data_IF_250985707159
#
_entry.id   IF_250985707159
#
_cell.length_a   1.000
_cell.length_b   1.000
_cell.length_c   1.000
_cell.angle_alpha   90.00
_cell.angle_beta   90.00
_cell.angle_gamma   90.00
#
_symmetry.space_group_name_H-M   'P 1'
#
loop_
_entity.id
_entity.type
_entity.pdbx_description
1 polymer ?
#
# COMPACT_ATOMS: atom_id res chain seq x y z
N UNK A 1 -15.66 -10.12 -19.04
CA UNK A 1 -15.54 -9.07 -19.14
C UNK A 1 -17.04 -8.62 -18.45
N UNK A 2 -17.09 -7.48 -17.25
CA UNK A 2 -18.30 -7.65 -16.32
C UNK A 2 -18.89 -6.45 -16.87
N UNK A 3 -20.16 -6.39 -16.62
CA UNK A 3 -21.45 -5.46 -16.97
C UNK A 3 -20.92 -4.32 -16.95
N UNK A 4 -19.54 -4.03 -16.01
CA UNK A 4 -18.99 -2.25 -15.89
C UNK A 4 -18.19 -2.13 -16.57
N UNK A 5 -17.54 -3.02 -17.51
CA UNK A 5 -16.44 -2.74 -18.16
C UNK A 5 -17.25 -2.78 -19.89
N UNK A 6 -18.24 -3.71 -20.21
CA UNK A 6 -19.05 -3.32 -20.93
C UNK A 6 -19.95 -2.11 -21.74
N UNK A 7 -20.01 -1.31 -19.89
CA UNK A 7 -20.92 0.05 -20.31
C UNK A 7 -19.98 0.79 -20.46
N UNK A 8 -18.81 0.96 -19.60
CA UNK A 8 -17.60 1.91 -20.41
C UNK A 8 -17.14 1.74 -21.48
N UNK A 9 -17.27 0.81 -22.48
CA UNK A 9 -16.96 0.34 -23.61
C UNK A 9 -18.18 1.34 -24.49
N UNK A 10 -19.58 1.26 -24.57
CA UNK A 10 -20.44 1.88 -24.76
C UNK A 10 -20.37 3.22 -24.48
N UNK A 11 -20.07 4.10 -23.24
CA UNK A 11 -20.12 5.31 -22.91
C UNK A 11 -18.60 5.90 -23.96
N UNK A 12 -17.48 5.35 -23.89
CA UNK A 12 -16.56 5.54 -24.41
C UNK A 12 -16.72 5.48 -26.59
N UNK A 13 -16.75 4.50 -26.66
CA UNK A 13 -16.96 4.22 -28.20
C UNK A 13 -18.44 4.44 -28.79
N UNK A 14 -19.69 4.45 -28.37
CA UNK A 14 -20.89 4.21 -28.77
C UNK A 14 -21.73 6.03 -28.23
N UNK A 15 -21.20 6.32 -27.27
CA UNK A 15 -21.89 7.17 -26.75
C UNK A 15 -22.50 7.13 -25.49
N UNK A 16 -22.84 8.53 -24.32
CA UNK A 16 -23.63 8.25 -23.25
C UNK A 16 -25.30 7.79 -23.73
N UNK A 17 -25.98 8.36 -24.18
CA UNK A 17 -27.46 7.39 -24.93
C UNK A 17 -27.72 5.84 -24.72
N UNK A 18 -26.25 4.92 -25.33
CA UNK A 18 -26.52 3.75 -25.46
C UNK A 18 -26.27 3.65 -24.20
N UNK A 19 -25.12 4.15 -23.72
CA UNK A 19 -24.52 3.61 -22.15
C UNK A 19 -25.36 3.13 -21.30
N UNK A 20 -26.20 4.68 -20.95
CA UNK A 20 -27.37 4.88 -20.46
C UNK A 20 -28.58 3.81 -20.37
N UNK A 21 -28.98 3.52 -21.22
CA UNK A 21 -30.12 2.57 -22.20
C UNK A 21 -29.43 1.10 -21.31
N UNK A 22 -27.93 0.52 -21.63
CA UNK A 22 -27.59 -0.54 -21.35
C UNK A 22 -27.47 -0.71 -19.72
N UNK A 23 -27.26 0.17 -19.29
CA UNK A 23 -27.43 0.31 -17.61
C UNK A 23 -28.86 0.25 -17.24
N UNK A 24 -29.87 1.16 -17.77
CA UNK A 24 -31.09 0.89 -17.24
C UNK A 24 -31.71 -0.27 -17.48
N UNK A 25 -31.56 -1.16 -18.76
CA UNK A 25 -31.64 -2.68 -18.78
C UNK A 25 -30.71 -3.65 -18.09
N UNK A 26 -29.94 -3.17 -16.97
CA UNK A 26 -28.89 -4.22 -16.37
C UNK A 26 -28.85 -3.66 -15.07
N UNK A 27 -29.80 -2.45 -14.33
CA UNK A 27 -29.40 -1.53 -13.07
C UNK A 27 -29.04 -2.47 -11.86
N UNK A 28 -29.78 -3.95 -11.72
CA UNK A 28 -29.94 -4.20 -10.71
C UNK A 28 -28.86 -5.02 -10.51
N UNK A 29 -28.69 -5.98 -11.93
CA UNK A 29 -26.82 -6.51 -11.74
C UNK A 29 -25.82 -5.66 -11.47
N UNK A 30 -25.93 -4.34 -11.93
CA UNK A 30 -24.95 -3.43 -11.84
C UNK A 30 -24.82 -2.97 -10.90
N UNK A 31 -26.34 -2.43 -9.97
CA UNK A 31 -26.06 -2.15 -8.52
C UNK A 31 -25.31 -2.65 -7.61
N UNK A 32 -25.85 -4.79 -7.67
CA UNK A 32 -25.57 -5.64 -6.54
C UNK A 32 -23.87 -4.94 -6.44
N UNK A 33 -24.21 -4.96 -4.73
CA UNK A 33 -22.99 -4.98 -3.80
C UNK A 33 -22.53 -3.43 -4.05
N UNK A 34 -22.82 -2.59 -4.80
CA UNK A 34 -22.11 -0.92 -4.88
C UNK A 34 -23.06 -0.32 -3.86
N UNK A 35 -21.53 0.44 -2.79
CA UNK A 35 -22.18 1.33 -1.74
C UNK A 35 -21.24 2.48 -2.08
N UNK A 36 -22.05 3.96 -2.02
CA UNK A 36 -21.91 5.15 -2.43
C UNK A 36 -21.65 5.70 -0.75
N UNK A 37 -20.69 6.80 -0.77
CA UNK A 37 -20.13 7.13 0.43
C UNK A 37 -21.25 8.33 0.68
N UNK A 38 -22.41 8.86 -0.02
CA UNK A 38 -23.02 9.94 0.06
C UNK A 38 -24.19 9.89 -1.22
N UNK A 39 -25.19 10.21 -0.63
CA UNK A 39 -26.74 10.14 -1.59
C UNK A 39 -26.42 10.94 -2.94
N UNK A 40 -25.78 12.03 -2.52
CA UNK A 40 -25.23 13.40 -3.55
C UNK A 40 -24.66 12.69 -4.57
N UNK A 41 -24.25 11.61 -5.14
CA UNK A 41 -23.68 11.08 -6.30
C UNK A 41 -24.11 9.29 -6.66
N UNK A 42 -24.98 8.99 -7.31
CA UNK A 42 -25.72 8.11 -7.64
C UNK A 42 -23.97 7.08 -8.59
N UNK A 43 -24.55 5.61 -8.44
CA UNK A 43 -23.20 4.98 -8.83
C UNK A 43 -23.55 5.36 -10.51
N UNK A 44 -24.41 5.87 -11.04
CA UNK A 44 -24.13 5.99 -12.53
C UNK A 44 -23.05 7.27 -12.32
N UNK A 45 -23.79 8.20 -12.25
CA UNK A 45 -22.95 9.42 -12.29
C UNK A 45 -20.97 9.17 -11.33
N UNK A 46 -21.13 8.24 -10.76
CA UNK A 46 -19.87 7.85 -10.66
C UNK A 46 -19.22 6.99 -11.62
N UNK A 47 -19.60 6.17 -12.72
CA UNK A 47 -18.91 5.49 -13.32
C UNK A 47 -19.18 6.47 -14.57
N UNK A 48 -19.53 7.80 -15.05
CA UNK A 48 -19.33 8.17 -15.55
C UNK A 48 -17.90 9.39 -15.48
N UNK A 49 -17.97 9.77 -13.75
CA UNK A 49 -16.89 10.89 -13.73
C UNK A 49 -15.39 9.15 -14.10
N UNK A 50 -15.37 8.08 -13.70
CA UNK A 50 -14.48 7.41 -13.85
C UNK A 50 -13.80 7.12 -15.15
N UNK A 51 -14.83 6.30 -16.21
CA UNK A 51 -14.70 6.64 -17.45
C UNK A 51 -13.95 7.94 -18.26
N UNK A 52 -14.82 9.06 -17.58
CA UNK A 52 -13.93 10.61 -18.10
C UNK A 52 -12.61 11.11 -18.00
N UNK A 53 -12.33 10.59 -16.32
CA UNK A 53 -10.93 10.94 -15.91
C UNK A 53 -10.22 9.79 -15.58
N UNK A 54 -10.55 8.43 -16.11
CA UNK A 54 -9.64 7.53 -15.89
C UNK A 54 -9.75 7.10 -14.61
N UNK A 55 -9.39 5.52 -14.53
CA UNK A 55 -9.10 5.01 -13.14
C UNK A 55 -8.64 5.67 -12.22
N UNK A 56 -7.03 6.12 -12.66
CA UNK A 56 -6.33 6.56 -10.94
C UNK A 56 -6.56 7.93 -10.69
N UNK A 57 -7.00 8.31 -11.36
CA UNK A 57 -7.69 9.70 -10.98
C UNK A 57 -8.81 9.72 -10.17
N UNK A 58 -9.99 8.92 -10.67
CA UNK A 58 -11.07 8.49 -10.03
C UNK A 58 -10.66 7.84 -8.68
N UNK A 59 -9.60 6.83 -8.63
CA UNK A 59 -9.51 6.15 -7.56
C UNK A 59 -8.75 7.03 -6.27
N UNK A 60 -7.91 7.68 -6.83
CA UNK A 60 -7.31 8.74 -5.80
C UNK A 60 -8.16 9.97 -5.40
N UNK A 61 -9.39 11.09 -5.77
CA UNK A 61 -10.35 11.61 -5.77
C UNK A 61 -11.52 11.44 -5.04
N UNK A 62 -11.63 10.40 -5.57
CA UNK A 62 -13.10 9.65 -5.26
C UNK A 62 -13.24 8.63 -4.29
N UNK A 63 -11.98 7.52 -4.21
CA UNK A 63 -12.13 6.69 -2.98
C UNK A 63 -11.07 7.09 -2.07
N UNK A 64 -10.24 8.09 -2.01
CA UNK A 64 -9.19 8.28 -1.13
C UNK A 64 -8.08 7.25 -1.01
N UNK A 65 -8.12 5.92 -2.58
CA UNK A 65 -7.10 4.95 -2.28
C UNK A 65 -5.63 5.40 -2.37
N UNK A 66 -4.71 5.37 -1.42
CA UNK A 66 -3.56 6.38 -1.20
C UNK A 66 -2.60 4.92 -2.39
N UNK A 67 -2.73 4.01 -2.85
CA UNK A 67 -2.18 2.95 -3.43
C UNK A 67 -2.76 3.24 -5.13
N UNK A 68 -3.03 3.77 -4.93
CA UNK A 68 -3.99 3.61 -6.72
C UNK A 68 -3.03 4.82 -7.42
N UNK A 69 -1.70 5.63 -7.45
CA UNK A 69 -1.66 6.43 -7.59
C UNK A 69 -0.29 5.76 -8.27
N UNK A 70 0.28 5.50 -9.71
CA UNK A 70 1.75 5.64 -10.29
C UNK A 70 2.96 6.64 -9.58
N UNK A 71 1.75 8.01 -9.16
CA UNK A 71 2.71 8.66 -8.72
C UNK A 71 3.39 8.29 -6.80
N UNK A 72 3.09 7.72 -6.34
CA UNK A 72 3.10 7.00 -5.63
C UNK A 72 4.72 6.92 -4.80
N UNK A 73 5.32 7.65 -4.30
CA UNK A 73 6.98 8.01 -4.32
C UNK A 73 7.75 6.87 -4.43
N UNK A 74 7.19 5.42 -4.35
CA UNK A 74 7.93 4.03 -4.10
C UNK A 74 7.42 3.27 -4.48
N UNK A 75 6.25 3.57 -5.62
CA UNK A 75 5.57 2.33 -6.44
C UNK A 75 6.57 1.40 -7.04
N UNK A 76 7.50 2.03 -7.50
CA UNK A 76 8.48 1.09 -8.36
C UNK A 76 9.95 1.32 -8.43
N UNK A 77 10.10 1.71 -6.77
CA UNK A 77 11.17 1.84 -6.00
C UNK A 77 11.85 0.77 -5.78
N UNK A 78 11.13 -0.47 -5.23
CA UNK A 78 11.46 -1.26 -4.72
C UNK A 78 11.91 -2.97 -5.86
N UNK A 79 13.65 -2.71 -6.01
CA UNK A 79 13.43 -4.50 -6.57
C UNK A 79 13.34 -5.78 -5.38
N UNK A 80 13.29 -6.65 -5.96
CA UNK A 80 12.98 -8.24 -5.10
C UNK A 80 14.21 -8.70 -5.24
N UNK A 81 14.77 -9.59 -4.82
CA UNK A 81 15.85 -9.97 -4.83
C UNK A 81 15.49 -11.53 -4.18
N UNK A 82 16.26 -13.15 -4.81
CA UNK A 82 16.07 -14.03 -4.49
C UNK A 82 17.10 -14.36 -3.88
N UNK A 83 18.59 -13.76 -3.92
CA UNK A 83 20.02 -14.06 -3.62
C UNK A 83 20.41 -12.33 -2.85
N UNK A 84 21.62 -12.55 -1.99
CA UNK A 84 22.11 -11.51 -1.45
C UNK A 84 23.49 -11.72 -1.71
N UNK A 85 24.01 -10.65 -2.25
CA UNK A 85 25.49 -10.53 -2.75
C UNK A 85 26.12 -10.76 -1.42
N UNK A 86 27.36 -11.42 -1.90
CA UNK A 86 28.15 -11.74 -0.71
C UNK A 86 29.18 -10.45 0.22
N UNK A 87 29.81 -10.90 1.22
CA UNK A 87 30.44 -8.94 1.82
C UNK A 87 29.42 -8.28 2.64
N UNK A 88 27.87 -8.84 2.45
CA UNK A 88 27.36 -7.32 3.15
C UNK A 88 27.42 -6.99 4.78
N UNK A 89 27.82 -5.78 5.22
CA UNK A 89 27.93 -5.45 5.98
C UNK A 89 26.30 -4.99 6.73
N UNK A 90 26.20 -5.57 7.98
CA UNK A 90 24.44 -5.19 8.55
C UNK A 90 24.57 -4.33 9.12
N UNK A 91 23.65 -3.53 9.39
CA UNK A 91 23.31 -2.65 9.91
C UNK A 91 21.70 -2.76 10.68
N UNK A 92 21.61 -2.43 12.00
CA UNK A 92 19.66 -2.61 12.10
C UNK A 92 19.03 -1.53 12.79
N UNK A 93 17.81 -1.31 12.75
CA UNK A 93 17.18 0.53 12.57
C UNK A 93 16.05 -0.05 13.74
N UNK A 94 15.87 0.67 14.51
CA UNK A 94 14.45 0.39 15.25
C UNK A 94 13.68 1.81 15.35
N UNK A 95 12.31 1.65 15.00
CA UNK A 95 11.45 2.38 15.24
C UNK A 95 10.55 2.09 16.48
N UNK A 96 10.69 2.22 17.50
CA UNK A 96 9.97 2.23 18.98
C UNK A 96 8.63 2.90 19.11
N UNK A 97 7.39 1.80 19.31
CA UNK A 97 6.39 2.55 19.33
C UNK A 97 6.09 2.40 21.17
N UNK A 98 6.10 3.23 22.10
CA UNK A 98 5.78 3.17 23.29
C UNK A 98 4.68 3.80 24.01
N UNK A 99 3.63 3.76 22.89
CA UNK A 99 2.19 4.31 22.83
C UNK A 99 1.40 3.79 24.51
N UNK A 100 0.48 4.97 24.65
CA UNK A 100 -0.16 4.26 25.73
C UNK A 100 -0.84 3.16 26.00
N UNK A 101 -1.31 2.63 27.34
CA UNK A 101 -1.84 1.09 27.59
C UNK A 101 -3.33 1.18 26.13
N UNK A 102 -3.41 -0.02 25.94
CA UNK A 102 -4.50 -0.06 25.08
C UNK A 102 -4.43 -0.31 23.72
N UNK A 103 -5.62 -0.85 23.10
CA UNK A 103 -5.95 -1.67 21.48
C UNK A 103 -5.30 -0.40 20.69
N UNK A 104 -5.05 0.98 20.76
CA UNK A 104 -4.72 2.08 20.25
C UNK A 104 -3.44 1.90 20.29
N UNK A 105 -2.23 0.78 20.34
CA UNK A 105 -1.19 1.00 20.32
C UNK A 105 -0.55 1.25 18.93
N UNK A 106 0.22 1.95 18.19
CA UNK A 106 1.05 2.01 17.00
C UNK A 106 2.25 0.62 16.90
N UNK A 107 2.70 0.03 15.62
CA UNK A 107 3.20 -1.01 15.52
C UNK A 107 4.55 -0.23 15.87
N UNK A 108 5.55 -1.25 16.50
CA UNK A 108 6.82 -1.29 16.50
C UNK A 108 7.58 -1.39 15.08
N UNK A 109 8.83 -0.58 14.20
CA UNK A 109 9.65 -1.18 13.12
C UNK A 109 10.95 -1.79 13.53
N UNK A 110 11.43 -2.76 13.20
CA UNK A 110 12.90 -3.26 13.27
C UNK A 110 13.16 -3.70 11.83
N UNK A 111 14.34 -2.94 11.39
CA UNK A 111 14.75 -3.50 10.38
C UNK A 111 16.22 -3.75 10.46
N UNK A 112 16.81 -4.49 9.82
CA UNK A 112 18.22 -4.93 9.22
C UNK A 112 18.16 -4.70 7.77
N UNK A 113 19.62 -3.69 7.19
CA UNK A 113 19.64 -3.22 6.67
C UNK A 113 21.16 -4.08 6.26
N UNK A 114 21.40 -4.64 4.76
CA UNK A 114 22.67 -5.45 4.40
C UNK A 114 23.07 -4.24 3.34
N UNK A 115 24.42 -3.41 3.88
CA UNK A 115 24.77 -2.57 2.61
C UNK A 115 26.45 -3.30 2.22
N UNK A 116 26.37 -3.00 0.88
CA UNK A 116 26.98 -3.48 0.02
C UNK A 116 27.81 -2.41 -0.50
N UNK A 117 29.05 -2.48 -0.01
CA UNK A 117 29.70 -1.58 0.00
C UNK A 117 30.51 -1.42 -1.50
N UNK A 118 30.93 -2.23 -2.10
CA UNK A 118 31.09 -2.41 -3.58
C UNK A 118 30.06 -1.70 -4.82
N UNK A 119 29.02 -1.89 -4.50
CA UNK A 119 28.33 -1.38 -5.38
C UNK A 119 26.84 -0.29 -5.10
N UNK A 120 27.83 0.31 -3.19
CA UNK A 120 26.84 1.28 -2.76
C UNK A 120 25.39 1.00 -2.54
N UNK A 121 25.24 -0.36 -2.84
CA UNK A 121 23.29 -0.54 -2.41
C UNK A 121 23.06 -0.80 -1.37
N UNK A 122 21.66 -0.58 -0.23
CA UNK A 122 21.55 -1.20 1.10
C UNK A 122 20.31 -1.82 0.53
N UNK A 123 20.54 -3.26 1.06
CA UNK A 123 19.72 -4.47 0.60
C UNK A 123 18.57 -4.20 1.81
N UNK A 124 16.95 -4.51 2.01
CA UNK A 124 16.51 -4.77 3.14
C UNK A 124 16.36 -6.47 3.27
N UNK A 125 17.17 -6.86 4.76
CA UNK A 125 17.00 -8.06 4.70
C UNK A 125 16.16 -8.98 5.96
N UNK A 126 16.03 -8.23 6.83
CA UNK A 126 14.74 -8.81 7.68
C UNK A 126 14.04 -7.32 7.87
N UNK A 127 12.77 -7.33 7.86
CA UNK A 127 11.62 -6.05 8.01
C UNK A 127 10.89 -6.98 8.84
N UNK A 128 10.23 -6.00 10.36
CA UNK A 128 9.56 -6.90 11.18
C UNK A 128 8.71 -5.48 11.93
N UNK A 129 7.43 -5.19 11.09
CA UNK A 129 6.38 -4.25 11.65
C UNK A 129 5.55 -4.93 12.39
N UNK A 130 5.39 -4.61 13.80
CA UNK A 130 4.57 -5.67 14.30
C UNK A 130 4.22 -4.46 16.09
N UNK A 131 3.02 -4.92 16.59
CA UNK A 131 2.50 -4.40 17.90
C UNK A 131 3.18 -5.60 18.72
N UNK A 132 4.46 -5.02 19.42
CA UNK A 132 4.43 -5.99 20.92
C UNK A 132 5.60 -5.40 21.84
N UNK A 133 5.34 -5.50 23.07
CA UNK A 133 5.33 -4.94 24.01
C UNK A 133 6.88 -4.59 24.42
N UNK A 134 7.33 -3.77 24.58
CA UNK A 134 8.78 -3.27 24.84
C UNK A 134 9.44 -4.34 25.34
N UNK A 135 9.49 -5.30 25.93
CA UNK A 135 10.17 -6.27 26.27
C UNK A 135 10.69 -7.29 25.16
N UNK A 136 9.17 -7.35 24.21
CA UNK A 136 9.28 -8.23 23.13
C UNK A 136 10.30 -7.45 22.09
N UNK A 137 10.41 -6.54 22.28
CA UNK A 137 10.70 -4.90 20.95
C UNK A 137 12.41 -5.42 21.61
N UNK A 138 12.94 -5.65 22.48
CA UNK A 138 13.99 -5.27 23.00
C UNK A 138 14.79 -6.86 22.57
N UNK A 139 13.37 -7.79 22.67
CA UNK A 139 14.55 -9.58 22.87
C UNK A 139 14.37 -9.78 21.00
N UNK A 140 13.60 -8.96 20.02
CA UNK A 140 13.94 -9.02 19.24
C UNK A 140 15.03 -8.49 18.41
N UNK A 141 15.29 -7.55 18.78
CA UNK A 141 16.36 -6.48 18.50
C UNK A 141 17.81 -7.27 19.06
N UNK A 142 17.61 -7.93 20.20
CA UNK A 142 19.07 -9.03 20.42
C UNK A 142 18.86 -10.16 19.60
N UNK A 143 18.04 -10.85 19.22
CA UNK A 143 17.99 -11.96 18.21
C UNK A 143 18.23 -11.34 16.76
N UNK A 144 17.76 -10.06 16.51
CA UNK A 144 18.75 -10.34 15.09
C UNK A 144 20.16 -9.79 15.34
N UNK A 145 20.14 -8.83 16.43
CA UNK A 145 22.01 -8.70 16.17
C UNK A 145 22.93 -10.04 16.67
N UNK A 146 21.90 -10.76 17.43
CA UNK A 146 22.68 -12.13 16.94
C UNK A 146 22.81 -12.87 15.89
N UNK A 147 21.98 -13.26 15.24
CA UNK A 147 21.58 -13.39 14.00
C UNK A 147 22.56 -13.05 12.61
N UNK A 148 22.41 -11.73 12.49
CA UNK A 148 23.49 -10.85 11.50
C UNK A 148 24.06 -9.92 12.22
N UNK A 149 24.53 -10.10 13.20
CA UNK A 149 25.75 -9.04 13.84
C UNK A 149 26.03 -7.97 13.51
N UNK A 150 24.75 -7.30 12.93
CA UNK A 150 24.80 -5.89 13.29
C UNK A 150 25.94 -4.72 13.87
N UNK A 151 26.74 -4.33 12.96
CA UNK A 151 27.68 -3.30 13.38
C UNK A 151 27.26 -2.03 14.43
N UNK A 152 25.94 -1.34 13.65
CA UNK A 152 25.10 -0.08 14.48
C UNK A 152 24.33 -0.63 14.74
N UNK A 153 23.56 -0.04 15.49
CA UNK A 153 22.23 0.04 15.47
C UNK A 153 21.45 1.48 15.49
N UNK A 154 20.89 1.87 14.51
CA UNK A 154 20.00 3.49 14.61
C UNK A 154 18.47 3.42 15.25
N UNK A 155 18.21 3.87 16.39
CA UNK A 155 17.68 3.81 17.38
C UNK A 155 16.66 4.93 17.49
N UNK A 156 15.21 5.64 16.83
CA UNK A 156 14.84 6.82 16.93
C UNK A 156 14.67 6.89 18.14
N UNK A 157 14.54 8.57 18.36
CA UNK A 157 13.89 8.66 19.62
C UNK A 157 12.47 8.90 19.78
N UNK A 158 11.95 8.45 21.17
CA UNK A 158 10.52 8.56 21.18
C UNK A 158 9.86 9.98 21.11
N UNK A 159 9.17 10.26 20.25
CA UNK A 159 8.07 11.62 20.53
C UNK A 159 7.34 11.48 21.43
#
# INVERSE_FOLDING_TARGET
MSLWDKWEDFYLNEGEAVADAFYTQNQAAMDKGAVVSWAARPILTLMKIRARDGHATFDSEYQNDPLSSDDAMFANSLTYWTELPANLIYFGALDPSLGKAGASRDPSAILVGGYHRETGKLYVVEAQVKKRLPDLIIEDVIRMQKQYHCQRWFVETVQ
#
